data_IF_229641275713
#
_entry.id   IF_229641275713
#
_cell.length_a   1.000
_cell.length_b   1.000
_cell.length_c   1.000
_cell.angle_alpha   90.00
_cell.angle_beta   90.00
_cell.angle_gamma   90.00
#
_symmetry.space_group_name_H-M   'P 1'
#
loop_
_entity.id
_entity.type
_entity.pdbx_description
1 polymer ?
2 polymer ?
3 non-polymer ?
4 non-polymer ?
5 water ?
#
# COMPACT_ATOMS: atom_id res chain seq x y z
N UNK A 1 5.85 -9.81 -25.60
CA UNK A 1 4.84 -9.74 -24.55
C UNK A 1 4.44 -11.13 -24.02
N UNK A 2 4.27 -12.09 -24.93
CA UNK A 2 4.04 -13.50 -24.58
C UNK A 2 2.99 -13.82 -23.51
N UNK A 3 3.46 -14.30 -22.35
CA UNK A 3 2.55 -14.65 -21.25
C UNK A 3 1.90 -13.40 -20.65
N UNK A 4 2.57 -12.25 -20.79
CA UNK A 4 2.06 -10.98 -20.25
C UNK A 4 0.80 -10.50 -20.97
N UNK A 5 0.54 -11.08 -22.15
CA UNK A 5 -0.66 -10.76 -22.91
C UNK A 5 -1.95 -11.12 -22.12
N UNK A 6 -1.91 -12.22 -21.35
CA UNK A 6 -3.09 -12.70 -20.61
C UNK A 6 -3.25 -12.06 -19.23
N UNK A 7 -3.19 -10.73 -19.19
CA UNK A 7 -3.38 -9.99 -17.95
C UNK A 7 -4.29 -8.77 -18.18
N UNK A 8 -4.80 -8.19 -17.08
CA UNK A 8 -5.43 -6.87 -17.17
C UNK A 8 -4.70 -5.91 -16.23
N UNK A 9 -4.80 -4.62 -16.50
CA UNK A 9 -4.21 -3.64 -15.61
C UNK A 9 -5.26 -3.03 -14.68
N UNK A 10 -4.86 -2.79 -13.42
CA UNK A 10 -5.71 -2.07 -12.48
C UNK A 10 -4.86 -1.04 -11.77
N UNK A 11 -5.48 0.05 -11.33
CA UNK A 11 -4.79 1.08 -10.60
C UNK A 11 -5.16 0.98 -9.13
N UNK A 12 -4.15 0.85 -8.28
CA UNK A 12 -4.45 0.88 -6.86
C UNK A 12 -3.93 2.21 -6.29
N UNK A 13 -4.56 2.69 -5.24
CA UNK A 13 -4.19 3.95 -4.64
C UNK A 13 -3.71 3.70 -3.21
N UNK A 14 -2.48 4.10 -2.90
CA UNK A 14 -1.94 4.01 -1.55
C UNK A 14 -2.20 5.34 -0.85
N UNK A 15 -2.84 5.30 0.31
CA UNK A 15 -3.21 6.51 1.04
C UNK A 15 -2.43 6.56 2.34
N UNK A 16 -1.73 7.67 2.57
CA UNK A 16 -0.87 7.81 3.73
C UNK A 16 -1.30 9.05 4.50
N UNK A 17 -1.29 8.96 5.83
CA UNK A 17 -1.53 10.12 6.70
C UNK A 17 -0.53 10.11 7.82
N UNK A 18 -0.20 11.28 8.38
CA UNK A 18 0.74 11.32 9.49
C UNK A 18 0.55 12.61 10.30
N UNK A 19 0.79 12.53 11.60
CA UNK A 19 0.81 13.74 12.42
C UNK A 19 1.73 13.58 13.62
N UNK A 20 2.29 14.69 14.11
CA UNK A 20 3.19 14.63 15.27
C UNK A 20 2.45 14.18 16.53
N UNK A 21 3.11 13.35 17.34
CA UNK A 21 2.62 13.02 18.69
C UNK A 21 3.39 13.84 19.73
N UNK A 22 2.82 14.97 20.19
CA UNK A 22 3.59 15.79 21.14
C UNK A 22 3.94 15.09 22.47
N UNK A 23 3.18 14.06 22.86
CA UNK A 23 3.42 13.42 24.16
C UNK A 23 4.62 12.48 24.13
N UNK A 24 5.14 12.24 22.93
CA UNK A 24 6.28 11.38 22.72
C UNK A 24 7.55 12.23 22.61
N UNK A 25 8.54 11.97 23.48
CA UNK A 25 9.76 12.78 23.41
C UNK A 25 10.43 12.68 22.04
N UNK A 26 10.79 13.83 21.46
CA UNK A 26 11.53 13.82 20.21
C UNK A 26 12.81 12.98 20.30
N UNK A 27 13.19 12.37 19.19
CA UNK A 27 14.43 11.62 19.08
C UNK A 27 15.45 12.51 18.38
N UNK A 28 16.46 12.94 19.12
CA UNK A 28 17.48 13.87 18.61
C UNK A 28 16.81 15.12 18.05
N UNK A 29 15.85 15.64 18.81
CA UNK A 29 15.04 16.82 18.48
C UNK A 29 14.10 16.62 17.28
N UNK A 30 13.98 15.38 16.79
CA UNK A 30 13.01 15.05 15.76
C UNK A 30 11.72 14.54 16.38
N UNK A 31 10.59 15.16 16.06
CA UNK A 31 9.33 14.70 16.64
C UNK A 31 8.95 13.29 16.18
N UNK A 32 8.30 12.54 17.07
CA UNK A 32 7.78 11.25 16.69
C UNK A 32 6.38 11.49 16.20
N UNK A 33 6.05 10.86 15.07
CA UNK A 33 4.76 11.00 14.41
C UNK A 33 4.01 9.69 14.39
N UNK A 34 2.69 9.76 14.42
CA UNK A 34 1.84 8.61 14.16
C UNK A 34 1.58 8.62 12.67
N UNK A 35 1.70 7.47 12.01
CA UNK A 35 1.37 7.48 10.60
C UNK A 35 0.59 6.22 10.26
N UNK A 36 -0.13 6.29 9.14
CA UNK A 36 -0.95 5.16 8.68
C UNK A 36 -0.85 5.04 7.18
N UNK A 37 -1.00 3.82 6.68
CA UNK A 37 -1.09 3.57 5.26
C UNK A 37 -2.27 2.61 5.04
N UNK A 38 -3.07 2.90 4.01
CA UNK A 38 -4.17 2.00 3.59
C UNK A 38 -4.08 1.86 2.08
N UNK A 39 -4.75 0.83 1.56
CA UNK A 39 -4.73 0.58 0.13
C UNK A 39 -6.15 0.43 -0.38
N UNK A 40 -6.48 1.14 -1.46
CA UNK A 40 -7.76 0.96 -2.11
C UNK A 40 -7.55 0.69 -3.59
N UNK A 41 -8.58 0.15 -4.23
CA UNK A 41 -8.55 -0.07 -5.66
C UNK A 41 -9.37 1.02 -6.32
N UNK A 42 -8.99 1.40 -7.53
CA UNK A 42 -9.82 2.31 -8.32
C UNK A 42 -10.57 1.54 -9.38
N UNK A 43 -11.80 1.96 -9.67
CA UNK A 43 -12.54 1.38 -10.79
C UNK A 43 -12.30 2.16 -12.08
N UNK A 44 -12.98 1.79 -13.15
CA UNK A 44 -12.76 2.40 -14.46
C UNK A 44 -13.17 3.86 -14.51
N UNK A 45 -13.89 4.32 -13.48
CA UNK A 45 -14.30 5.71 -13.37
C UNK A 45 -13.41 6.52 -12.42
N UNK A 46 -12.52 5.84 -11.70
CA UNK A 46 -11.62 6.51 -10.77
C UNK A 46 -12.14 6.58 -9.35
N UNK A 47 -13.26 5.92 -9.10
CA UNK A 47 -13.84 5.84 -7.76
C UNK A 47 -13.11 4.81 -6.87
N UNK A 48 -12.93 5.14 -5.60
CA UNK A 48 -12.26 4.19 -4.68
C UNK A 48 -13.22 3.08 -4.27
N UNK A 49 -12.74 1.85 -4.37
CA UNK A 49 -13.52 0.68 -3.95
C UNK A 49 -12.60 -0.24 -3.16
N UNK A 50 -13.15 -1.13 -2.31
CA UNK A 50 -12.31 -2.05 -1.54
C UNK A 50 -11.38 -2.89 -2.41
N UNK A 51 -10.13 -3.04 -2.00
CA UNK A 51 -9.18 -3.81 -2.80
C UNK A 51 -9.30 -5.31 -2.49
N UNK A 52 -10.45 -5.89 -2.84
CA UNK A 52 -10.74 -7.27 -2.50
C UNK A 52 -10.01 -8.27 -3.42
N UNK A 53 -9.29 -7.76 -4.41
CA UNK A 53 -8.46 -8.62 -5.28
C UNK A 53 -7.20 -9.12 -4.57
N UNK A 54 -6.94 -8.62 -3.37
CA UNK A 54 -5.79 -9.08 -2.57
C UNK A 54 -6.30 -9.91 -1.40
N UNK A 55 -5.76 -11.09 -1.15
CA UNK A 55 -6.18 -11.70 0.12
C UNK A 55 -5.19 -11.38 1.22
N UNK A 56 -4.05 -10.77 0.87
CA UNK A 56 -3.08 -10.37 1.91
C UNK A 56 -2.20 -9.22 1.44
N UNK A 57 -1.81 -8.37 2.38
CA UNK A 57 -0.85 -7.29 2.14
C UNK A 57 0.19 -7.34 3.25
N UNK A 58 1.45 -7.27 2.87
CA UNK A 58 2.52 -7.24 3.88
C UNK A 58 3.33 -5.99 3.70
N UNK A 59 3.38 -5.17 4.74
CA UNK A 59 4.23 -3.99 4.74
C UNK A 59 5.61 -4.37 5.22
N UNK A 60 6.62 -4.07 4.43
CA UNK A 60 7.97 -4.41 4.80
C UNK A 60 8.65 -3.14 5.31
N UNK A 61 8.64 -2.97 6.62
CA UNK A 61 9.08 -1.71 7.20
C UNK A 61 10.58 -1.67 7.38
N UNK A 62 11.09 -0.44 7.57
CA UNK A 62 12.47 -0.20 7.91
C UNK A 62 12.81 -1.09 9.09
N UNK A 63 14.02 -1.67 9.08
CA UNK A 63 14.40 -2.60 10.16
C UNK A 63 14.59 -1.93 11.52
N UNK A 64 14.38 -0.62 11.62
CA UNK A 64 14.37 0.03 12.93
C UNK A 64 13.05 -0.27 13.65
N UNK A 65 12.08 -0.84 12.94
CA UNK A 65 10.81 -1.27 13.53
C UNK A 65 10.82 -2.71 14.05
N UNK A 66 10.22 -2.93 15.21
CA UNK A 66 10.05 -4.28 15.73
C UNK A 66 9.18 -5.12 14.81
N UNK A 67 9.67 -6.31 14.46
CA UNK A 67 9.00 -7.20 13.51
C UNK A 67 8.47 -6.43 12.32
N UNK A 68 9.39 -5.92 11.48
CA UNK A 68 9.02 -4.91 10.49
C UNK A 68 8.14 -5.45 9.36
N UNK A 69 7.84 -6.73 9.34
CA UNK A 69 6.98 -7.26 8.30
C UNK A 69 5.59 -7.54 8.82
N UNK A 70 4.68 -6.63 8.49
CA UNK A 70 3.37 -6.55 9.12
C UNK A 70 2.31 -7.02 8.15
N UNK A 71 1.60 -8.08 8.50
CA UNK A 71 0.63 -8.70 7.61
C UNK A 71 -0.81 -8.31 7.91
N UNK A 72 -1.56 -7.97 6.86
CA UNK A 72 -2.96 -7.60 6.99
C UNK A 72 -3.78 -8.40 5.99
N UNK A 73 -4.99 -8.79 6.36
CA UNK A 73 -5.77 -9.66 5.48
C UNK A 73 -7.10 -9.05 5.08
N UNK A 74 -7.45 -7.93 5.66
CA UNK A 74 -8.76 -7.34 5.39
C UNK A 74 -8.64 -5.93 4.84
N UNK A 75 -9.30 -5.66 3.71
CA UNK A 75 -9.32 -4.32 3.14
C UNK A 75 -9.80 -3.30 4.18
N UNK A 76 -9.21 -2.10 4.23
CA UNK A 76 -8.18 -1.57 3.34
C UNK A 76 -6.74 -1.83 3.78
N UNK A 77 -6.53 -2.88 4.57
CA UNK A 77 -5.18 -3.29 4.97
C UNK A 77 -4.45 -2.15 5.69
N UNK A 78 -5.12 -1.55 6.65
CA UNK A 78 -4.62 -0.33 7.26
C UNK A 78 -3.56 -0.63 8.28
N UNK A 79 -2.39 -0.03 8.12
CA UNK A 79 -1.35 -0.19 9.13
C UNK A 79 -1.18 1.15 9.82
N UNK A 80 -0.93 1.11 11.12
CA UNK A 80 -0.61 2.32 11.87
C UNK A 80 0.64 2.11 12.68
N UNK A 81 1.54 3.08 12.67
CA UNK A 81 2.79 3.01 13.43
C UNK A 81 3.21 4.36 13.94
N UNK A 82 4.32 4.39 14.68
CA UNK A 82 4.93 5.63 15.14
C UNK A 82 6.36 5.65 14.66
N UNK A 83 6.88 6.83 14.33
CA UNK A 83 8.27 6.91 13.93
C UNK A 83 8.75 8.32 13.79
N UNK A 84 10.04 8.48 13.57
CA UNK A 84 10.65 9.81 13.55
C UNK A 84 11.25 10.13 12.18
N UNK A 85 11.24 9.17 11.28
CA UNK A 85 11.86 9.37 9.98
C UNK A 85 11.09 8.73 8.84
N UNK A 86 11.11 9.36 7.68
CA UNK A 86 10.47 8.77 6.51
C UNK A 86 11.41 7.75 5.88
N UNK A 87 10.88 6.91 4.99
CA UNK A 87 11.69 5.86 4.39
C UNK A 87 10.99 5.22 3.21
N UNK A 88 11.77 4.77 2.22
CA UNK A 88 11.15 4.02 1.13
C UNK A 88 10.79 2.65 1.67
N UNK A 89 9.68 2.09 1.21
CA UNK A 89 9.35 0.74 1.66
C UNK A 89 8.67 -0.01 0.53
N UNK A 90 8.71 -1.33 0.61
CA UNK A 90 8.01 -2.17 -0.33
C UNK A 90 6.76 -2.66 0.33
N UNK A 91 5.66 -2.62 -0.41
CA UNK A 91 4.42 -3.18 0.06
C UNK A 91 4.17 -4.43 -0.78
N UNK A 92 4.11 -5.62 -0.17
CA UNK A 92 3.80 -6.82 -0.98
C UNK A 92 2.29 -7.01 -1.01
N UNK A 93 1.71 -7.08 -2.20
CA UNK A 93 0.27 -7.36 -2.26
C UNK A 93 0.14 -8.73 -2.94
N UNK A 94 -0.69 -9.59 -2.35
CA UNK A 94 -0.84 -10.97 -2.80
C UNK A 94 -2.22 -11.08 -3.38
N UNK A 95 -2.31 -11.32 -4.69
CA UNK A 95 -3.57 -11.52 -5.39
C UNK A 95 -4.29 -12.77 -4.92
N UNK A 96 -5.62 -12.74 -5.02
CA UNK A 96 -6.45 -13.91 -4.66
C UNK A 96 -5.97 -15.12 -5.39
N UNK A 97 -6.23 -16.30 -4.81
CA UNK A 97 -6.06 -17.61 -5.49
C UNK A 97 -4.62 -17.87 -5.89
N UNK A 98 -3.69 -17.35 -5.08
CA UNK A 98 -2.26 -17.49 -5.29
C UNK A 98 -1.84 -17.05 -6.68
N UNK A 99 -2.52 -16.02 -7.19
CA UNK A 99 -2.27 -15.57 -8.55
C UNK A 99 -0.94 -14.84 -8.66
N UNK A 100 -0.41 -14.36 -7.55
CA UNK A 100 0.93 -13.79 -7.60
C UNK A 100 1.13 -12.67 -6.59
N UNK A 101 2.39 -12.47 -6.22
CA UNK A 101 2.78 -11.37 -5.37
C UNK A 101 3.20 -10.19 -6.26
N UNK A 102 2.78 -8.98 -5.89
CA UNK A 102 3.29 -7.76 -6.51
C UNK A 102 3.96 -6.94 -5.43
N UNK A 103 5.16 -6.45 -5.68
CA UNK A 103 5.79 -5.53 -4.75
C UNK A 103 5.53 -4.12 -5.21
N UNK A 104 4.92 -3.31 -4.34
CA UNK A 104 4.62 -1.95 -4.72
C UNK A 104 5.51 -1.02 -3.94
N UNK A 105 6.32 -0.24 -4.67
CA UNK A 105 7.25 0.71 -4.05
C UNK A 105 6.47 1.87 -3.44
N UNK A 106 6.67 2.10 -2.16
CA UNK A 106 6.03 3.26 -1.53
C UNK A 106 7.08 4.10 -0.86
N UNK A 107 6.79 5.38 -0.62
CA UNK A 107 7.67 6.20 0.19
C UNK A 107 6.86 6.79 1.31
N UNK A 108 7.27 6.51 2.54
CA UNK A 108 6.58 7.02 3.72
C UNK A 108 7.32 8.28 4.10
N UNK A 109 6.66 9.43 4.04
CA UNK A 109 7.35 10.66 4.30
C UNK A 109 6.42 11.69 4.94
N UNK A 110 7.01 12.78 5.42
CA UNK A 110 6.31 13.73 6.28
C UNK A 110 6.13 15.07 5.57
N UNK A 111 6.23 15.05 4.26
CA UNK A 111 6.12 16.25 3.43
C UNK A 111 4.72 16.87 3.40
N UNK A 112 3.71 16.01 3.53
CA UNK A 112 2.31 16.44 3.67
C UNK A 112 1.65 15.71 4.83
N UNK A 113 0.59 16.28 5.37
CA UNK A 113 -0.22 15.59 6.40
C UNK A 113 -0.90 14.32 5.83
N UNK A 114 -1.25 14.37 4.55
CA UNK A 114 -1.80 13.19 3.90
C UNK A 114 -1.53 13.30 2.42
N UNK A 115 -1.30 12.15 1.78
CA UNK A 115 -0.99 12.14 0.37
C UNK A 115 -1.32 10.79 -0.19
N UNK A 116 -1.66 10.77 -1.48
CA UNK A 116 -2.07 9.55 -2.14
C UNK A 116 -1.18 9.29 -3.36
N UNK A 117 -0.89 8.02 -3.63
CA UNK A 117 -0.05 7.67 -4.75
C UNK A 117 -0.73 6.53 -5.52
N UNK A 118 -0.79 6.62 -6.84
CA UNK A 118 -1.41 5.54 -7.61
C UNK A 118 -0.36 4.65 -8.28
N UNK A 119 -0.63 3.35 -8.35
CA UNK A 119 0.26 2.40 -9.00
C UNK A 119 -0.57 1.50 -9.91
N UNK A 120 -0.05 1.23 -11.10
CA UNK A 120 -0.70 0.31 -12.03
C UNK A 120 -0.05 -1.07 -11.87
N UNK A 121 -0.86 -2.10 -11.64
CA UNK A 121 -0.34 -3.45 -11.59
C UNK A 121 -1.03 -4.29 -12.67
N UNK A 122 -0.33 -5.32 -13.16
CA UNK A 122 -0.88 -6.28 -14.12
C UNK A 122 -1.35 -7.53 -13.40
N UNK A 123 -2.57 -7.96 -13.71
CA UNK A 123 -3.18 -9.05 -12.97
C UNK A 123 -3.58 -10.17 -13.93
N UNK A 124 -3.19 -11.42 -13.62
CA UNK A 124 -3.59 -12.47 -14.56
C UNK A 124 -5.08 -12.77 -14.57
N UNK A 125 -5.52 -13.45 -15.62
CA UNK A 125 -6.92 -13.78 -15.84
C UNK A 125 -7.18 -15.27 -15.85
N UNK A 126 -6.36 -16.04 -15.15
CA UNK A 126 -6.50 -17.48 -15.19
C UNK A 126 -7.01 -18.11 -13.91
N UNK A 127 -7.40 -17.30 -12.92
CA UNK A 127 -7.98 -17.82 -11.68
C UNK A 127 -9.43 -17.35 -11.57
N UNK A 128 -10.39 -18.25 -11.79
CA UNK A 128 -11.81 -17.87 -11.86
C UNK A 128 -12.28 -16.93 -10.75
N UNK A 129 -11.93 -17.21 -9.50
CA UNK A 129 -12.42 -16.37 -8.42
C UNK A 129 -11.82 -14.96 -8.47
N UNK A 130 -10.58 -14.85 -8.94
CA UNK A 130 -9.95 -13.53 -9.08
C UNK A 130 -10.55 -12.78 -10.27
N UNK A 131 -10.82 -13.51 -11.34
CA UNK A 131 -11.43 -12.92 -12.54
C UNK A 131 -12.81 -12.37 -12.21
N UNK A 132 -13.58 -13.08 -11.40
CA UNK A 132 -14.88 -12.58 -10.97
C UNK A 132 -14.79 -11.34 -10.14
N UNK A 133 -13.77 -11.30 -9.27
CA UNK A 133 -13.59 -10.17 -8.38
C UNK A 133 -13.19 -8.95 -9.21
N UNK A 134 -12.33 -9.17 -10.21
CA UNK A 134 -11.85 -8.11 -11.11
C UNK A 134 -12.97 -7.40 -11.85
N UNK A 135 -14.04 -8.13 -12.15
CA UNK A 135 -15.18 -7.58 -12.87
C UNK A 135 -15.79 -6.39 -12.14
N UNK A 136 -15.69 -6.38 -10.81
CA UNK A 136 -16.23 -5.27 -10.02
C UNK A 136 -15.56 -3.92 -10.29
N UNK A 137 -14.32 -3.94 -10.73
CA UNK A 137 -13.56 -2.71 -10.85
C UNK A 137 -13.35 -2.25 -12.28
N UNK A 138 -13.80 -3.03 -13.26
CA UNK A 138 -13.64 -2.61 -14.63
C UNK A 138 -13.72 -3.75 -15.63
N UNK A 139 -13.38 -3.46 -16.88
CA UNK A 139 -13.44 -4.46 -17.94
C UNK A 139 -12.36 -5.49 -17.71
N UNK A 140 -12.62 -6.72 -18.18
CA UNK A 140 -11.68 -7.82 -18.01
C UNK A 140 -11.45 -8.53 -19.35
CA UNK B 1 10.99 18.06 10.30
C UNK B 1 10.30 17.29 9.17
N UNK B 2 9.66 18.01 8.26
CA UNK B 2 8.88 17.35 7.22
C UNK B 2 9.74 16.52 6.26
N UNK B 3 11.01 16.88 6.13
CA UNK B 3 11.96 16.14 5.32
C UNK B 3 12.78 15.10 6.10
N UNK B 4 12.48 14.91 7.39
CA UNK B 4 13.13 13.86 8.18
C UNK B 4 13.14 12.51 7.45
N UNK B 5 14.31 11.91 7.29
CA UNK B 5 14.41 10.62 6.62
C UNK B 5 15.42 9.68 7.27
N UNK B 7 18.15 6.40 6.94
CA UNK B 7 19.08 5.73 6.02
C UNK B 7 18.66 4.27 5.75
N UNK B 8 18.89 3.80 4.53
CA UNK B 8 18.50 2.44 4.14
C UNK B 8 19.68 1.45 4.12
#
# INVERSE_FOLDING_TARGET
LGSMVATVKRTIRIKTQQHILPEVPPVENFPVRQWSIEIVLLDDEGKEIPATIFDKVIYHLHPTFANPNRTFTDPPFRIEEQGWGGFPLDISVFLLEKAGERKIPHDLNFLQESYEVEHVIQIPLNKPLLTEELAKSGST
AQTARXST
#
